data_IF_699998326844
#
_entry.id   IF_699998326844
#
_cell.length_a   1.000
_cell.length_b   1.000
_cell.length_c   1.000
_cell.angle_alpha   90.00
_cell.angle_beta   90.00
_cell.angle_gamma   90.00
#
_symmetry.space_group_name_H-M   'P 1'
#
loop_
_entity.id
_entity.type
_entity.pdbx_description
1 polymer ?
#
# COMPACT_ATOMS: atom_id res chain seq x y z
N UNK A 1 9.13 -32.12 4.84
CA UNK A 1 8.65 -30.31 4.32
C UNK A 1 7.48 -30.23 4.72
N UNK A 2 6.87 -29.40 5.49
CA UNK A 2 5.40 -28.74 6.08
C UNK A 2 4.87 -28.34 4.45
N UNK A 3 4.01 -28.83 4.00
CA UNK A 3 2.98 -28.02 3.23
C UNK A 3 2.66 -26.73 3.40
N UNK A 4 2.74 -26.36 1.99
CA UNK A 4 2.76 -24.86 1.66
C UNK A 4 0.84 -24.11 2.01
N UNK A 5 -0.12 -25.03 2.30
CA UNK A 5 -1.68 -25.41 2.67
C UNK A 5 -1.63 -25.31 4.09
N UNK A 6 -0.42 -25.06 4.87
CA UNK A 6 -0.29 -24.95 6.31
C UNK A 6 -0.62 -23.09 7.40
N UNK A 7 0.07 -22.04 6.10
CA UNK A 7 0.17 -20.81 6.42
C UNK A 7 -1.12 -19.64 6.34
N UNK A 8 -1.51 -19.52 7.90
CA UNK A 8 -2.70 -18.77 8.12
C UNK A 8 -2.67 -17.54 7.42
N UNK A 9 -1.48 -16.83 7.14
CA UNK A 9 -1.45 -15.21 6.57
C UNK A 9 -1.56 -15.64 5.12
N UNK A 10 -0.86 -16.63 4.49
CA UNK A 10 -0.86 -16.81 3.24
C UNK A 10 -2.65 -16.74 2.25
N UNK A 11 -3.11 -17.72 3.36
CA UNK A 11 -4.87 -18.29 3.30
C UNK A 11 -5.55 -17.00 3.41
N UNK A 12 -5.34 -16.08 4.18
CA UNK A 12 -6.29 -14.92 4.41
C UNK A 12 -5.85 -14.17 3.22
N UNK A 13 -4.07 -14.06 2.67
CA UNK A 13 -3.77 -12.10 1.62
C UNK A 13 -4.31 -13.49 0.39
N UNK A 14 -4.49 -14.84 0.20
CA UNK A 14 -5.29 -15.30 -0.99
C UNK A 14 -6.73 -15.03 -1.09
N UNK A 15 -7.33 -15.10 -0.06
CA UNK A 15 -9.00 -14.86 0.29
C UNK A 15 -9.06 -13.30 -0.33
N UNK A 16 -8.11 -12.73 0.38
CA UNK A 16 -8.33 -10.80 0.20
C UNK A 16 -8.00 -11.08 -1.43
N UNK A 17 -6.95 -11.40 -2.05
CA UNK A 17 -7.09 -10.76 -3.13
C UNK A 17 -8.46 -11.31 -4.25
N UNK A 18 -8.77 -12.52 -4.10
CA UNK A 18 -9.87 -13.08 -4.82
C UNK A 18 -10.97 -11.85 -4.71
N UNK A 19 -11.17 -11.16 -3.17
CA UNK A 19 -12.54 -10.46 -3.19
C UNK A 19 -11.93 -9.07 -3.30
N UNK A 20 -11.08 -8.80 -3.41
CA UNK A 20 -10.44 -7.47 -4.27
C UNK A 20 -10.47 -7.31 -5.84
N UNK A 21 -10.42 -8.28 -6.29
CA UNK A 21 -10.39 -9.05 -7.86
C UNK A 21 -11.79 -8.94 -8.62
N UNK A 22 -12.62 -9.27 -7.59
CA UNK A 22 -14.25 -9.28 -7.82
C UNK A 22 -14.45 -8.04 -7.64
N UNK A 23 -14.11 -7.28 -6.69
CA UNK A 23 -14.40 -5.50 -6.28
C UNK A 23 -14.09 -4.75 -7.64
N UNK A 24 -13.02 -4.73 -8.14
CA UNK A 24 -12.09 -4.46 -9.33
C UNK A 24 -12.57 -4.32 -10.37
N UNK A 25 -13.03 -5.90 -10.46
CA UNK A 25 -13.87 -5.93 -11.94
C UNK A 25 -15.47 -5.89 -11.78
N UNK A 26 -16.38 -5.74 -10.99
CA UNK A 26 -17.79 -4.71 -10.25
C UNK A 26 -17.80 -3.62 -10.70
N UNK A 27 -16.07 -2.34 -10.42
CA UNK A 27 -16.78 -1.29 -10.57
C UNK A 27 -16.67 -1.02 -12.00
N UNK A 28 -16.41 -1.89 -13.63
CA UNK A 28 -16.35 -1.51 -14.58
C UNK A 28 -15.30 -0.42 -14.67
N UNK A 29 -14.28 0.21 -14.47
CA UNK A 29 -13.77 1.49 -14.42
C UNK A 29 -12.68 0.55 -15.40
N UNK A 30 -12.23 1.68 -16.47
CA UNK A 30 -10.96 1.31 -17.19
C UNK A 30 -9.41 1.49 -16.42
N UNK A 31 -9.35 2.23 -15.45
CA UNK A 31 -8.28 3.09 -15.02
C UNK A 31 -8.74 2.89 -13.22
N UNK A 32 -8.86 1.52 -12.36
CA UNK A 32 -9.63 1.53 -11.08
C UNK A 32 -8.50 2.35 -10.06
N UNK A 33 -8.50 2.83 -9.27
CA UNK A 33 -7.51 3.16 -8.21
C UNK A 33 -7.33 2.41 -6.64
N UNK A 34 -6.78 1.53 -6.84
CA UNK A 34 -6.27 0.43 -5.43
C UNK A 34 -5.71 1.21 -4.32
N UNK A 35 -6.27 1.11 -3.13
CA UNK A 35 -5.05 1.71 -1.87
C UNK A 35 -5.04 0.46 -1.26
N UNK A 36 -3.73 0.04 -0.70
CA UNK A 36 -4.13 -0.88 0.46
C UNK A 36 -2.79 -0.35 1.43
N UNK A 37 -3.38 -0.07 2.52
CA UNK A 37 -3.23 0.21 3.69
C UNK A 37 -3.07 -0.61 4.87
N UNK A 38 -2.25 -0.59 5.93
CA UNK A 38 -1.56 -1.48 6.95
C UNK A 38 -0.01 -0.96 7.66
N UNK A 39 -0.02 -1.55 9.01
CA UNK A 39 1.19 -1.34 9.53
C UNK A 39 2.24 -2.07 8.80
N UNK A 40 3.61 -1.81 9.37
CA UNK A 40 4.28 -2.89 8.82
C UNK A 40 4.81 -3.75 9.31
N UNK A 41 4.53 -4.61 8.30
CA UNK A 41 4.36 -6.27 8.65
C UNK A 41 3.21 -6.97 8.15
N UNK A 42 2.45 -6.31 8.02
CA UNK A 42 1.14 -6.58 8.13
C UNK A 42 0.97 -7.63 6.23
N UNK A 43 1.45 -7.69 5.67
CA UNK A 43 1.56 -8.25 4.30
C UNK A 43 1.05 -7.47 3.32
N UNK A 44 1.05 -5.98 3.19
CA UNK A 44 0.60 -5.18 1.90
C UNK A 44 0.75 -5.79 1.00
N UNK A 45 2.57 -5.68 0.71
CA UNK A 45 3.19 -5.59 -0.50
C UNK A 45 2.56 -6.93 -0.84
N UNK A 46 2.63 -8.38 -0.22
CA UNK A 46 2.52 -9.54 -0.87
C UNK A 46 1.20 -9.52 -1.14
N UNK A 47 0.07 -8.68 -0.91
CA UNK A 47 -0.86 -8.64 -1.63
C UNK A 47 -1.34 -7.66 -2.71
N UNK A 48 -0.52 -6.92 -2.72
CA UNK A 48 -0.47 -6.04 -4.21
C UNK A 48 0.08 -6.79 -4.77
N UNK A 49 1.22 -7.41 -4.98
CA UNK A 49 1.78 -8.25 -5.79
C UNK A 49 0.67 -9.54 -6.56
N UNK A 50 0.20 -10.24 -5.59
CA UNK A 50 -1.45 -10.92 -5.87
C UNK A 50 -1.96 -10.13 -6.92
N UNK A 51 -2.63 -9.46 -6.41
CA UNK A 51 -3.39 -8.45 -7.37
C UNK A 51 -2.89 -8.43 -8.78
N UNK A 52 -1.88 -7.83 -9.00
CA UNK A 52 -0.57 -7.80 -10.16
C UNK A 52 -1.01 -8.42 -10.91
N UNK A 53 -0.83 -10.06 -10.36
CA UNK A 53 -0.54 -11.65 -11.05
C UNK A 53 -2.39 -11.53 -11.60
N UNK A 54 -3.04 -11.53 -11.01
CA UNK A 54 -4.77 -11.32 -10.87
C UNK A 54 -5.20 -10.48 -11.39
N UNK A 55 -4.62 -9.35 -12.15
CA UNK A 55 -5.31 -7.82 -12.12
C UNK A 55 -6.73 -8.55 -13.77
N UNK A 56 -7.79 -7.84 -12.85
CA UNK A 56 -9.10 -8.23 -13.71
C UNK A 56 -9.38 -7.69 -15.26
N UNK A 57 -8.25 -6.39 -15.37
CA UNK A 57 -8.28 -5.59 -16.49
C UNK A 57 -7.96 -5.58 -17.60
N UNK A 58 -7.90 -5.56 -18.40
CA UNK A 58 -7.32 -6.04 -19.93
C UNK A 58 -5.78 -5.08 -19.61
N UNK A 59 -4.68 -5.72 -19.93
CA UNK A 59 -3.61 -4.78 -19.62
C UNK A 59 -2.82 -5.09 -18.59
N UNK A 60 -2.14 -3.87 -18.58
CA UNK A 60 -0.91 -4.32 -17.03
C UNK A 60 -1.90 -3.29 -16.14
N UNK A 61 -1.56 -3.65 -14.99
CA UNK A 61 -1.77 -2.64 -13.74
C UNK A 61 -0.19 -2.32 -13.52
N UNK A 62 -0.40 -0.83 -12.45
CA UNK A 62 0.78 0.05 -12.21
C UNK A 62 0.67 0.20 -10.76
N UNK A 63 1.79 -0.99 -10.25
CA UNK A 63 2.56 -1.56 -9.18
C UNK A 63 2.99 -0.39 -7.81
N UNK A 64 2.78 0.71 -7.28
CA UNK A 64 3.67 1.47 -6.46
C UNK A 64 3.64 1.65 -5.20
N UNK A 65 4.62 1.00 -4.15
CA UNK A 65 4.63 0.67 -2.53
C UNK A 65 5.53 2.52 -2.25
N UNK A 66 4.99 2.89 -1.08
CA UNK A 66 5.11 4.30 -0.90
C UNK A 66 6.42 3.95 0.03
N UNK A 67 7.17 2.98 0.30
CA UNK A 67 8.21 2.32 0.75
C UNK A 67 9.78 3.17 -0.07
N UNK A 68 9.26 3.28 -1.35
CA UNK A 68 9.71 4.04 -2.46
C UNK A 68 10.08 5.16 -2.67
N UNK A 69 8.99 6.11 -2.06
CA UNK A 69 8.44 7.17 -1.67
C UNK A 69 8.76 7.86 -0.50
N UNK A 70 8.72 7.64 0.80
CA UNK A 70 8.74 8.24 1.64
C UNK A 70 10.18 8.72 1.93
N UNK A 71 10.25 10.13 2.34
CA UNK A 71 11.86 10.93 2.20
C UNK A 71 12.07 10.68 3.70
N UNK A 72 12.73 9.44 3.97
CA UNK A 72 13.49 8.62 4.92
C UNK A 72 12.22 8.73 6.35
N UNK A 73 12.98 8.24 7.01
CA UNK A 73 12.06 7.68 8.29
C UNK A 73 10.77 8.47 8.90
N UNK A 74 10.95 9.61 8.87
CA UNK A 74 10.18 10.42 9.39
C UNK A 74 9.43 10.88 8.31
N UNK A 75 9.19 10.22 7.45
CA UNK A 75 8.45 11.24 6.12
C UNK A 75 7.02 10.27 5.81
N UNK A 76 6.75 9.47 6.95
CA UNK A 76 5.38 8.86 6.41
C UNK A 76 4.36 9.77 6.18
N UNK A 77 4.20 10.84 6.54
CA UNK A 77 3.07 12.05 5.94
C UNK A 77 3.46 12.88 4.38
N UNK A 78 4.83 12.92 4.91
CA UNK A 78 5.21 13.53 3.39
C UNK A 78 5.14 12.64 2.42
N UNK A 79 5.29 11.22 2.27
CA UNK A 79 5.46 10.55 1.28
C UNK A 79 4.00 10.19 0.75
N UNK A 80 2.84 9.87 1.59
CA UNK A 80 1.42 10.11 1.46
C UNK A 80 1.47 11.46 0.55
N UNK A 81 1.76 12.28 0.97
CA UNK A 81 1.45 13.63 0.32
C UNK A 81 1.94 13.75 -1.01
N UNK A 82 2.86 13.40 -1.16
CA UNK A 82 3.47 13.00 -2.73
C UNK A 82 3.43 12.01 -3.67
N UNK A 83 2.78 11.32 -2.94
CA UNK A 83 2.09 9.83 -3.26
C UNK A 83 0.08 10.53 -3.93
N UNK A 84 -0.25 11.43 -2.59
CA UNK A 84 -1.56 12.34 -3.50
C UNK A 84 -1.09 13.16 -4.29
N UNK A 85 -0.29 13.98 -4.19
CA UNK A 85 -0.10 15.15 -6.01
C UNK A 85 0.58 14.79 -6.73
N UNK A 86 1.69 13.76 -6.99
CA UNK A 86 2.12 13.11 -7.75
C UNK A 86 1.49 12.21 -8.68
N UNK A 87 0.58 10.97 -7.92
CA UNK A 87 0.12 9.99 -8.69
C UNK A 87 -1.76 10.69 -8.38
N UNK A 88 -2.05 10.44 -7.32
CA UNK A 88 -3.89 10.01 -7.01
C UNK A 88 -4.67 11.43 -7.60
N UNK A 89 -4.17 12.61 -7.62
CA UNK A 89 -4.89 13.66 -8.63
C UNK A 89 -4.71 14.08 -9.75
N UNK A 90 -3.44 13.75 -10.34
CA UNK A 90 -3.50 13.58 -11.54
C UNK A 90 -4.20 12.47 -12.21
N UNK A 91 -4.08 11.28 -11.88
CA UNK A 91 -4.54 9.89 -12.46
C UNK A 91 -6.03 10.56 -12.27
N UNK A 92 -6.62 10.73 -10.99
CA UNK A 92 -8.12 11.03 -11.27
C UNK A 92 -8.68 12.09 -11.97
N UNK A 93 -7.78 12.81 -12.74
CA UNK A 93 -8.23 13.65 -13.72
C UNK A 93 -7.86 13.38 -15.17
N UNK A 94 -7.13 11.97 -14.78
CA UNK A 94 -6.53 11.45 -16.39
C UNK A 94 -5.84 12.31 -17.41
N UNK A 95 -4.54 12.51 -15.97
CA UNK A 95 -3.38 13.79 -16.58
C UNK A 95 -2.46 12.60 -16.05
N UNK A 96 -1.39 12.81 -16.49
CA UNK A 96 -0.16 12.12 -16.49
C UNK A 96 0.96 12.60 -15.15
N UNK A 97 0.84 11.61 -14.24
CA UNK A 97 1.53 11.85 -13.19
C UNK A 97 2.46 11.29 -12.91
N UNK A 98 3.53 11.85 -12.16
CA UNK A 98 4.64 11.30 -11.87
C UNK A 98 5.02 11.73 -10.38
N UNK A 99 6.10 10.85 -10.08
CA UNK A 99 6.52 10.50 -8.64
C UNK A 99 8.03 9.83 -8.49
N UNK A 100 8.69 10.50 -7.28
CA UNK A 100 9.97 10.07 -7.46
C UNK A 100 10.46 9.41 -6.42
N UNK A 101 11.85 8.68 -6.88
CA UNK A 101 11.85 7.78 -6.03
C UNK A 101 13.03 8.03 -4.84
N UNK A 102 12.72 7.79 -3.50
CA UNK A 102 13.53 8.19 -2.25
C UNK A 102 15.22 6.93 -2.23
N UNK A 103 16.33 7.39 -2.49
CA UNK A 103 17.44 6.91 -2.14
C UNK A 103 17.25 6.49 -0.91
N UNK A 104 17.33 5.41 0.12
CA UNK A 104 17.53 5.11 1.45
C UNK A 104 18.83 4.87 1.89
N UNK A 105 19.75 4.87 1.23
CA UNK A 105 21.37 4.81 1.05
C UNK A 105 21.82 6.18 0.87
N UNK A 106 21.70 7.39 0.28
CA UNK A 106 21.95 8.49 0.42
C UNK A 106 21.05 9.85 0.63
N UNK A 107 19.98 9.25 1.63
CA UNK A 107 18.98 9.76 1.89
C UNK A 107 18.74 11.07 1.17
N UNK A 108 18.48 10.95 -0.01
CA UNK A 108 18.17 11.72 -1.65
C UNK A 108 17.09 11.19 -2.28
N UNK A 109 16.53 12.04 -3.15
CA UNK A 109 15.67 12.02 -4.28
C UNK A 109 16.79 11.37 -5.51
N UNK A 110 15.80 10.56 -5.90
CA UNK A 110 16.46 9.92 -6.88
C UNK A 110 15.42 9.65 -8.69
N UNK A 111 15.73 9.04 -9.05
CA UNK A 111 14.76 8.89 -10.41
C UNK A 111 13.57 9.45 -10.38
N UNK A 112 12.84 10.05 -11.54
CA UNK A 112 11.21 10.04 -11.74
C UNK A 112 10.44 9.16 -12.46
N UNK A 113 9.12 8.46 -12.20
CA UNK A 113 8.66 7.88 -12.86
C UNK A 113 7.10 8.27 -12.94
N UNK A 114 6.64 7.70 -14.87
CA UNK A 114 5.60 8.22 -14.84
C UNK A 114 4.35 7.36 -14.36
N UNK A 115 3.30 7.52 -14.49
CA UNK A 115 2.05 7.13 -13.70
C UNK A 115 0.97 7.17 -14.84
N UNK A 116 0.81 6.64 -15.97
CA UNK A 116 0.05 6.66 -16.91
C UNK A 116 -1.57 6.47 -16.30
N UNK A 117 -2.23 8.02 -16.75
CA UNK A 117 -3.65 7.78 -15.86
C UNK A 117 -4.63 7.07 -16.93
N UNK A 118 -3.93 5.96 -18.16
CA UNK A 118 -5.14 5.08 -18.67
C UNK A 118 -5.23 3.72 -18.07
N UNK A 119 -3.98 3.46 -17.14
CA UNK A 119 -3.75 1.96 -16.54
C UNK A 119 -4.97 2.03 -15.19
N UNK A 120 -4.99 1.37 -14.95
CA UNK A 120 -5.26 1.37 -13.20
C UNK A 120 -3.79 1.36 -12.61
N UNK A 121 -3.73 1.61 -11.19
CA UNK A 121 -2.66 1.82 -9.95
C UNK A 121 -3.12 1.10 -8.55
N UNK A 122 -2.47 0.31 -8.25
CA UNK A 122 -2.31 0.49 -7.03
C UNK A 122 -1.26 0.64 -5.78
N UNK A 123 -1.85 1.58 -5.39
CA UNK A 123 -0.71 1.53 -4.20
C UNK A 123 -0.80 1.49 -2.68
N UNK A 124 0.34 0.94 -2.89
CA UNK A 124 0.71 0.44 -1.24
C UNK A 124 1.52 0.80 -0.29
N UNK A 125 1.48 1.08 0.77
CA UNK A 125 1.80 1.57 2.19
C UNK A 125 1.46 2.09 3.55
N UNK A 126 2.67 2.13 4.28
CA UNK A 126 1.19 2.52 5.89
C UNK A 126 1.42 4.11 5.56
N UNK A 127 0.30 4.50 5.72
CA UNK A 127 -0.46 6.03 5.89
C UNK A 127 -1.36 6.15 4.44
N UNK A 128 -1.38 5.53 3.93
CA UNK A 128 -1.37 5.69 2.05
C UNK A 128 -3.42 6.11 2.22
N UNK A 129 -3.55 5.43 3.31
CA UNK A 129 -5.78 5.54 3.82
C UNK A 129 -6.08 6.88 4.07
N UNK A 130 -5.69 8.40 3.93
CA UNK A 130 -6.63 9.08 4.29
C UNK A 130 -7.63 9.73 4.15
N UNK A 131 -8.37 10.84 4.09
CA UNK A 131 -9.71 11.23 3.90
C UNK A 131 -9.44 11.79 2.83
N UNK A 132 -8.48 12.12 2.29
CA UNK A 132 -7.72 12.97 0.60
C UNK A 132 -7.65 11.68 0.02
N UNK A 133 -6.80 10.62 -0.13
CA UNK A 133 -7.00 9.62 -1.10
C UNK A 133 -8.23 8.72 -1.16
N UNK A 134 -8.39 8.86 -0.09
CA UNK A 134 -9.73 7.68 -0.09
C UNK A 134 -11.02 8.32 -0.73
N UNK A 135 -10.60 9.42 -1.19
CA UNK A 135 -12.28 10.41 -1.97
C UNK A 135 -11.56 10.06 -3.95
N UNK A 136 -10.08 9.73 -3.99
CA UNK A 136 -10.12 9.47 -5.56
C UNK A 136 -9.91 7.84 -5.40
N UNK A 137 -9.72 6.90 -4.50
CA UNK A 137 -9.41 5.55 -4.49
C UNK A 137 -11.24 4.93 -4.83
N UNK A 138 -11.07 4.29 -5.54
CA UNK A 138 -12.16 2.97 -5.85
C UNK A 138 -12.22 1.84 -4.72
N UNK A 139 -11.38 1.43 -4.56
CA UNK A 139 -11.56 0.33 -3.60
C UNK A 139 -10.03 0.35 -2.65
N UNK A 140 -10.47 0.62 -1.64
CA UNK A 140 -9.78 0.67 -0.01
C UNK A 140 -9.64 -0.05 1.37
N UNK A 141 -8.28 -0.99 0.84
CA UNK A 141 -7.94 -2.30 1.59
C UNK A 141 -7.33 -1.31 3.58
N UNK A 142 -7.83 -1.64 4.03
CA UNK A 142 -6.98 -2.02 5.16
C UNK A 142 -6.57 -3.13 6.03
N UNK A 143 -5.21 -3.46 6.14
CA UNK A 143 -4.49 -4.86 6.31
C UNK A 143 -4.78 -4.60 7.73
N UNK A 144 -5.74 -5.23 8.30
CA UNK A 144 -5.21 -5.60 10.30
C UNK A 144 -3.98 -6.50 10.50
N UNK A 145 -3.60 -6.25 11.45
CA UNK A 145 -2.52 -7.69 11.81
C UNK A 145 -1.89 -7.15 13.27
N UNK A 146 -2.29 -8.58 13.95
CA UNK A 146 -1.92 -9.08 15.29
C UNK A 146 -0.38 -8.11 15.67
N UNK A 147 0.08 -7.42 16.48
CA UNK A 147 1.49 -6.63 16.94
C UNK A 147 1.98 -7.61 17.04
N UNK A 148 2.11 -8.41 17.89
CA UNK A 148 3.02 -9.51 18.25
C UNK A 148 3.67 -10.14 16.77
N UNK A 149 2.63 -10.48 15.59
CA UNK A 149 2.96 -11.01 14.53
C UNK A 149 3.73 -10.10 13.19
N UNK A 150 3.48 -8.99 13.81
CA UNK A 150 3.72 -8.00 12.80
C UNK A 150 5.20 -7.74 12.79
N UNK A 151 5.39 -7.63 14.03
CA UNK A 151 6.94 -6.42 14.49
C UNK A 151 7.90 -7.99 14.03
N UNK A 152 7.57 -9.38 14.51
CA UNK A 152 8.57 -10.36 13.88
C UNK A 152 9.01 -10.32 12.62
N UNK A 153 7.84 -10.38 12.08
CA UNK A 153 7.74 -10.08 10.47
C UNK A 153 8.52 -9.12 9.93
N UNK A 154 8.30 -7.56 10.23
CA UNK A 154 9.10 -6.60 9.79
C UNK A 154 10.24 -6.74 9.87
N UNK A 155 11.04 -7.71 11.38
CA UNK A 155 12.73 -7.21 11.78
C UNK A 155 12.87 -8.41 10.48
N UNK A 156 12.04 -9.84 10.39
CA UNK A 156 12.96 -10.66 9.86
C UNK A 156 13.22 -10.34 8.39
N UNK A 157 12.03 -9.19 7.77
CA UNK A 157 12.10 -8.83 6.66
C UNK A 157 13.27 -7.51 6.69
N UNK A 158 13.15 -6.53 7.22
CA UNK A 158 13.94 -5.32 7.08
C UNK A 158 15.52 -5.36 8.12
N UNK A 159 15.25 -6.17 9.10
CA UNK A 159 16.79 -6.59 9.44
C UNK A 159 17.07 -5.26 10.51
N UNK A 160 18.64 -4.88 10.45
CA UNK A 160 18.87 -4.48 11.33
C UNK A 160 18.54 -2.61 11.13
N UNK A 161 18.50 -2.49 9.45
CA UNK A 161 18.55 -1.25 8.98
C UNK A 161 17.54 -0.62 9.19
N UNK A 162 16.26 -1.31 9.73
CA UNK A 162 14.64 -0.79 10.04
C UNK A 162 15.04 -0.63 11.90
N UNK A 163 15.48 -1.40 13.27
CA UNK A 163 15.69 -1.93 14.02
C UNK A 163 15.77 -0.36 14.71
N UNK A 164 16.41 0.32 14.46
CA UNK A 164 16.72 1.40 14.98
C UNK A 164 15.61 2.40 15.03
N UNK A 165 14.85 2.27 14.03
CA UNK A 165 13.92 3.24 13.13
C UNK A 165 12.09 2.80 13.91
N UNK A 166 12.46 1.71 14.58
CA UNK A 166 10.87 0.95 14.79
C UNK A 166 10.16 1.99 15.40
N UNK A 167 10.41 2.41 16.74
CA UNK A 167 9.53 3.26 17.71
C UNK A 167 9.32 4.37 16.65
N UNK A 168 10.38 4.95 15.94
CA UNK A 168 9.59 6.22 15.74
C UNK A 168 9.08 6.42 14.10
N UNK A 169 9.14 5.01 13.56
CA UNK A 169 7.77 4.49 12.79
C UNK A 169 6.78 4.51 12.70
N UNK A 170 7.10 3.33 14.12
CA UNK A 170 5.62 3.21 14.92
C UNK A 170 5.21 4.17 15.40
N UNK A 171 5.13 5.37 15.89
CA UNK A 171 4.56 6.16 16.23
C UNK A 171 3.91 6.99 15.09
N UNK A 172 4.49 7.52 14.01
CA UNK A 172 3.47 7.74 12.64
C UNK A 172 2.66 7.22 12.11
N UNK A 173 2.57 5.78 12.19
CA UNK A 173 1.66 5.03 12.38
C UNK A 173 0.53 5.49 13.09
N UNK A 174 0.76 5.07 14.39
CA UNK A 174 0.04 5.30 15.34
C UNK A 174 -0.58 6.91 15.37
N UNK A 175 0.10 8.13 15.09
CA UNK A 175 -0.65 9.00 14.60
C UNK A 175 -1.83 9.09 13.42
N UNK A 176 -1.12 8.48 11.89
CA UNK A 176 -2.09 8.24 11.31
C UNK A 176 -3.11 7.82 12.06
N UNK A 177 -3.31 6.71 12.10
CA UNK A 177 -4.74 6.25 12.80
C UNK A 177 -5.49 6.59 13.87
N UNK A 178 -5.09 7.27 14.63
CA UNK A 178 -5.94 8.29 15.37
C UNK A 178 -6.43 9.58 14.56
N UNK A 179 -5.48 10.04 13.64
CA UNK A 179 -6.00 11.62 12.84
C UNK A 179 -6.51 11.08 11.57
N UNK A 180 -6.58 9.92 10.85
CA UNK A 180 -7.25 9.42 9.53
C UNK A 180 -8.19 8.62 9.87
N UNK A 181 -8.27 7.72 10.62
CA UNK A 181 -8.80 6.70 11.01
C UNK A 181 -9.61 5.57 9.59
N UNK A 182 -8.24 5.11 9.36
CA UNK A 182 -8.32 4.63 7.50
C UNK A 182 -9.27 3.10 7.75
N UNK A 183 -9.25 2.13 8.87
CA UNK A 183 -10.39 1.38 9.11
C UNK A 183 -11.66 2.27 8.79
N UNK A 184 -12.24 3.35 9.01
CA UNK A 184 -13.41 3.16 8.89
C UNK A 184 -13.80 4.43 7.61
N UNK A 185 -12.33 4.25 6.61
CA UNK A 185 -12.13 4.52 5.39
C UNK A 185 -11.69 3.64 3.98
N UNK A 186 -11.55 2.42 4.68
CA UNK A 186 -11.96 0.89 3.86
C UNK A 186 -13.07 0.76 3.38
N UNK A 187 -13.17 0.06 2.35
CA UNK A 187 -14.15 -0.66 1.35
C UNK A 187 -13.94 -2.46 2.19
N UNK A 188 -12.78 -2.49 2.65
CA UNK A 188 -12.56 -4.15 3.32
C UNK A 188 -11.68 -3.78 3.88
N UNK A 189 -12.45 -4.29 5.79
CA UNK A 189 -11.08 -4.73 6.16
C UNK A 189 -10.53 -6.32 6.12
N UNK A 190 -9.31 -6.05 6.62
CA UNK A 190 -8.65 -7.96 6.28
C UNK A 190 -7.68 -8.02 7.61
N UNK A 191 -8.39 -9.17 8.17
CA UNK A 191 -7.57 -9.75 8.97
C UNK A 191 -6.40 -10.44 8.45
N UNK A 192 -5.31 -10.45 9.23
CA UNK A 192 -4.45 -11.14 8.59
C UNK A 192 -3.40 -11.69 9.97
N UNK A 193 -3.54 -13.38 10.10
CA UNK A 193 -3.44 -13.25 11.45
C UNK A 193 -1.83 -13.38 11.46
#
# INVERSE_FOLDING_TARGET
MPSRSDDPVAAALERAATLIVDDVHALAAANPVVLIDGRSGAGKTSLARMLVERWPIAGRVQSIALDSIYPGWDGLHDGVERALDGILRPHGRGLLGYWRRWDWERAAEAEVHAVDPALGVILEGSGVLTPATAKIADVRIWLESAEDGRKARALTRDGDTYRPHWDRWARQESDHLLRDDPQALATRVIDVP
#
